data_IF_654749041040
#
_entry.id   IF_654749041040
#
_cell.length_a   1.000
_cell.length_b   1.000
_cell.length_c   1.000
_cell.angle_alpha   90.00
_cell.angle_beta   90.00
_cell.angle_gamma   90.00
#
_symmetry.space_group_name_H-M   'P 1'
#
loop_
_entity.id
_entity.type
_entity.pdbx_description
1 polymer ?
#
# COMPACT_ATOMS: atom_id res chain seq x y z
N UNK A 1 -5.48 7.21 19.48
CA UNK A 1 -4.40 7.12 19.93
C UNK A 1 -4.50 6.86 21.38
N UNK A 2 -3.99 6.00 22.00
CA UNK A 2 -3.90 6.21 23.67
C UNK A 2 -2.41 6.06 24.36
N UNK A 3 -1.99 7.69 24.76
CA UNK A 3 -0.58 7.92 25.50
C UNK A 3 -0.66 7.47 26.86
N UNK A 4 0.26 6.50 27.60
CA UNK A 4 -0.34 6.19 28.86
C UNK A 4 1.30 7.35 29.36
N UNK A 5 1.21 7.63 30.04
CA UNK A 5 2.06 8.25 31.43
C UNK A 5 3.05 7.45 31.62
N UNK A 6 3.77 7.89 32.43
CA UNK A 6 4.70 7.62 33.50
C UNK A 6 4.47 7.41 34.78
N UNK A 7 4.35 7.16 35.99
CA UNK A 7 3.37 7.14 37.09
C UNK A 7 4.15 8.39 37.95
N UNK A 8 4.91 8.97 37.77
CA UNK A 8 5.67 10.06 38.38
C UNK A 8 5.50 11.34 37.59
N UNK A 9 4.40 11.64 37.02
CA UNK A 9 4.36 12.86 36.08
C UNK A 9 3.91 14.02 36.61
N UNK A 10 4.43 15.33 36.34
CA UNK A 10 3.77 16.27 36.82
C UNK A 10 2.68 16.92 35.81
N UNK A 11 1.60 17.86 36.49
CA UNK A 11 0.37 18.62 35.81
C UNK A 11 1.55 19.03 33.82
N UNK A 12 2.84 19.82 34.51
CA UNK A 12 3.66 20.47 33.60
C UNK A 12 3.82 19.44 32.26
N UNK A 13 3.88 18.07 32.01
CA UNK A 13 4.65 16.73 31.30
C UNK A 13 2.98 16.31 30.60
N UNK A 14 2.46 16.94 31.66
CA UNK A 14 0.54 16.53 30.44
C UNK A 14 0.20 17.75 29.72
N UNK A 15 0.39 18.48 30.31
CA UNK A 15 0.43 19.99 29.39
C UNK A 15 0.80 20.27 28.40
N UNK A 16 2.65 19.58 28.65
CA UNK A 16 3.25 19.47 27.29
C UNK A 16 3.44 18.81 25.96
N UNK A 17 2.59 17.21 26.62
CA UNK A 17 1.76 16.54 25.57
C UNK A 17 1.11 17.33 25.28
N UNK A 18 0.23 18.03 25.88
CA UNK A 18 -1.40 18.02 25.07
C UNK A 18 -0.92 19.43 24.19
N UNK A 19 -0.03 19.86 24.75
CA UNK A 19 0.47 21.30 23.82
C UNK A 19 0.96 20.81 22.60
N UNK A 20 1.60 19.64 22.71
CA UNK A 20 2.74 18.78 21.40
C UNK A 20 1.01 18.25 20.30
N UNK A 21 -0.01 17.57 21.31
CA UNK A 21 -1.11 17.03 19.99
C UNK A 21 -1.57 18.34 19.66
N UNK A 22 -1.90 19.62 20.17
CA UNK A 22 -2.89 20.52 19.68
C UNK A 22 -2.08 21.34 18.58
N UNK A 23 -0.18 21.35 18.50
CA UNK A 23 0.26 22.07 17.36
C UNK A 23 0.18 21.21 16.47
N UNK A 24 -0.08 19.81 16.68
CA UNK A 24 -0.21 18.72 15.45
C UNK A 24 -1.81 18.48 14.80
N UNK A 25 -2.52 19.52 15.63
CA UNK A 25 -4.04 19.64 15.06
C UNK A 25 -4.78 18.43 15.33
N UNK A 26 -4.33 17.61 17.16
CA UNK A 26 -5.20 16.36 17.25
C UNK A 26 -5.37 17.25 19.00
N UNK A 27 -6.28 16.62 19.42
CA UNK A 27 -7.42 16.67 20.93
C UNK A 27 -6.67 15.50 21.83
N UNK A 28 -6.07 15.97 23.08
CA UNK A 28 -6.09 15.09 23.95
C UNK A 28 -7.37 15.29 25.20
N UNK A 29 -7.86 14.13 25.61
CA UNK A 29 -8.58 13.74 26.78
C UNK A 29 -8.08 13.13 27.95
N UNK A 30 -7.10 14.39 28.97
CA UNK A 30 -6.16 13.19 29.94
C UNK A 30 -7.45 12.85 30.84
N UNK A 31 -7.00 11.37 30.99
CA UNK A 31 -7.98 10.76 32.33
C UNK A 31 -6.81 10.40 33.26
N UNK A 32 -7.20 10.55 34.25
CA UNK A 32 -6.02 10.65 35.67
C UNK A 32 -6.51 9.40 36.38
N UNK A 33 -5.77 8.18 36.53
CA UNK A 33 -5.93 7.46 37.09
C UNK A 33 -5.28 7.42 38.36
N UNK A 34 -5.56 6.38 39.58
CA UNK A 34 -4.83 6.54 40.93
C UNK A 34 -3.64 6.09 40.57
N UNK A 35 -3.39 5.58 39.42
CA UNK A 35 -1.66 4.99 39.44
C UNK A 35 -1.14 5.09 38.51
N UNK A 36 -1.44 5.94 37.01
CA UNK A 36 -1.59 6.45 36.07
C UNK A 36 -2.32 7.29 35.12
N UNK A 37 -1.75 8.24 34.90
CA UNK A 37 -2.08 9.04 33.57
C UNK A 37 -2.46 8.77 32.49
N UNK A 38 -4.12 8.54 31.36
CA UNK A 38 -3.92 8.07 30.29
C UNK A 38 -4.22 9.50 29.46
N UNK A 39 -3.80 9.39 28.36
CA UNK A 39 -4.13 10.66 27.52
C UNK A 39 -4.94 9.77 26.06
N UNK A 40 -6.31 10.29 25.75
CA UNK A 40 -7.16 10.04 24.96
C UNK A 40 -6.64 10.62 23.98
N UNK A 41 -6.08 10.26 23.12
CA UNK A 41 -5.65 11.11 21.51
C UNK A 41 -6.68 10.87 20.20
N UNK A 42 -7.51 11.80 20.31
CA UNK A 42 -8.76 12.14 18.94
C UNK A 42 -8.45 12.97 17.96
N UNK A 43 -8.51 12.74 16.62
CA UNK A 43 -8.25 13.57 15.15
C UNK A 43 -7.94 12.68 14.66
N UNK A 44 -7.97 13.25 12.91
CA UNK A 44 -7.59 12.77 11.83
C UNK A 44 -6.91 13.21 11.49
N UNK A 45 -5.19 12.68 11.35
CA UNK A 45 -4.37 13.91 10.46
C UNK A 45 -3.64 12.76 9.49
N UNK A 46 -4.76 13.10 8.42
CA UNK A 46 -3.81 12.17 7.26
C UNK A 46 -2.53 12.34 6.60
N UNK A 47 -1.95 11.61 6.20
CA UNK A 47 -0.59 10.74 5.60
C UNK A 47 0.39 12.51 5.11
N UNK A 48 -0.48 13.51 4.62
CA UNK A 48 0.20 14.79 4.59
C UNK A 48 0.31 15.99 5.95
N UNK A 49 -0.13 15.26 7.00
CA UNK A 49 -0.12 16.02 8.21
C UNK A 49 -1.24 17.13 8.03
N UNK A 50 -2.12 17.05 7.32
CA UNK A 50 -3.46 17.82 6.94
C UNK A 50 -4.19 17.54 8.35
N UNK A 51 -5.18 18.14 8.96
CA UNK A 51 -6.23 18.28 9.99
C UNK A 51 -7.49 18.21 9.20
N UNK A 52 -8.02 16.83 9.27
CA UNK A 52 -9.33 16.10 8.57
C UNK A 52 -9.44 15.49 7.23
N UNK A 53 -7.90 14.89 6.79
CA UNK A 53 -7.84 14.55 5.66
C UNK A 53 -8.04 13.41 6.01
N UNK A 54 -8.25 12.40 4.88
CA UNK A 54 -8.85 11.08 5.03
C UNK A 54 -7.31 10.41 5.17
N UNK A 55 -6.89 9.78 6.40
CA UNK A 55 -6.23 8.74 6.93
C UNK A 55 -6.36 8.82 8.53
N UNK A 56 -5.96 7.56 9.26
CA UNK A 56 -5.62 7.60 10.61
C UNK A 56 -4.25 8.73 11.35
N UNK A 57 -4.14 8.46 12.21
CA UNK A 57 -3.08 9.16 12.92
C UNK A 57 -1.96 9.01 12.43
N UNK A 58 -0.97 9.81 11.66
CA UNK A 58 -0.22 9.68 10.83
C UNK A 58 0.68 9.51 12.25
N UNK A 59 1.36 7.50 11.65
CA UNK A 59 2.83 6.37 12.29
C UNK A 59 3.79 7.63 13.13
N UNK A 60 4.31 8.41 12.84
CA UNK A 60 5.34 9.25 12.83
C UNK A 60 5.05 10.23 14.10
N UNK A 61 4.09 10.53 14.57
CA UNK A 61 3.58 11.13 15.72
C UNK A 61 3.47 10.32 16.95
N UNK A 62 2.91 9.22 16.51
CA UNK A 62 2.90 8.08 17.94
C UNK A 62 4.52 7.99 18.13
N UNK A 63 5.59 8.12 16.85
CA UNK A 63 7.16 7.57 17.45
C UNK A 63 7.63 9.31 18.53
N UNK A 64 7.26 10.29 17.50
CA UNK A 64 7.48 11.63 18.62
C UNK A 64 7.11 11.56 19.80
N UNK A 65 5.35 10.99 20.16
CA UNK A 65 4.95 10.93 21.25
C UNK A 65 5.82 10.36 22.19
N UNK A 66 6.50 8.77 21.78
CA UNK A 66 7.05 8.13 22.33
C UNK A 66 8.42 8.61 22.96
N UNK A 67 9.36 9.25 22.38
CA UNK A 67 9.90 10.25 22.68
C UNK A 67 10.23 11.74 23.75
N UNK A 68 8.56 11.65 23.79
CA UNK A 68 8.09 12.80 25.16
C UNK A 68 8.81 12.61 25.83
N UNK A 69 9.59 13.42 27.14
CA UNK A 69 9.52 12.82 28.54
C UNK A 69 8.27 12.91 29.43
N UNK A 70 8.41 11.32 30.55
CA UNK A 70 7.07 11.30 31.14
C UNK A 70 5.86 10.96 30.00
N UNK A 71 6.19 10.35 28.64
CA UNK A 71 5.35 9.48 28.59
C UNK A 71 6.10 7.67 28.51
N UNK A 72 4.90 6.59 28.73
CA UNK A 72 5.35 5.50 28.80
C UNK A 72 5.32 4.38 27.72
N UNK A 73 4.11 4.69 26.92
CA UNK A 73 3.96 3.93 25.87
C UNK A 73 2.91 4.72 24.60
N UNK A 74 2.70 4.58 23.72
CA UNK A 74 1.68 4.73 22.64
C UNK A 74 0.87 3.73 22.33
N UNK A 75 -0.50 3.56 22.44
CA UNK A 75 -0.92 2.71 21.58
C UNK A 75 -2.23 3.04 20.65
N UNK A 76 -2.34 2.68 19.67
CA UNK A 76 -2.62 3.12 18.31
C UNK A 76 -4.36 2.18 18.44
N UNK A 77 -5.22 2.72 18.36
CA UNK A 77 -6.32 2.79 18.60
C UNK A 77 -6.92 2.07 17.04
N UNK A 78 -6.46 3.27 16.20
CA UNK A 78 -6.89 2.51 14.70
C UNK A 78 -6.01 1.86 14.24
N UNK A 79 -6.86 1.05 12.74
CA UNK A 79 -5.68 0.34 12.18
C UNK A 79 -4.85 1.29 11.43
N UNK A 80 -3.32 0.59 10.93
CA UNK A 80 -2.81 1.34 9.80
C UNK A 80 -2.75 1.63 8.87
N UNK A 81 -3.99 0.40 8.46
CA UNK A 81 -4.39 0.78 6.71
C UNK A 81 -5.68 0.60 6.72
N UNK A 82 -5.87 1.86 7.29
CA UNK A 82 -7.58 2.31 7.48
C UNK A 82 -8.56 2.41 6.07
N UNK A 83 -7.38 2.99 4.76
CA UNK A 83 -8.16 3.19 3.27
C UNK A 83 -8.54 1.76 2.81
N UNK A 84 -7.40 0.56 3.01
CA UNK A 84 -7.29 -0.25 2.78
C UNK A 84 -8.43 -1.78 3.56
N UNK A 85 -9.39 -1.14 4.59
CA UNK A 85 -9.51 -1.79 5.49
C UNK A 85 -11.71 -2.17 4.80
N UNK A 86 -11.87 -2.95 5.08
CA UNK A 86 -13.49 -3.43 4.77
C UNK A 86 -14.39 -2.63 5.92
N UNK A 87 -13.58 -2.27 7.28
CA UNK A 87 -14.27 -1.18 8.41
C UNK A 87 -14.72 -0.05 7.48
N UNK A 88 -13.47 0.40 6.87
CA UNK A 88 -13.50 2.08 5.85
C UNK A 88 -14.41 1.74 4.69
N UNK A 89 -14.05 1.10 3.98
CA UNK A 89 -14.56 0.83 2.52
C UNK A 89 -15.28 -0.57 3.09
N UNK A 90 -16.66 -0.82 2.94
CA UNK A 90 -17.32 -2.47 3.57
C UNK A 90 -17.60 -3.25 1.86
N UNK A 91 -17.72 -2.00 0.94
CA UNK A 91 -17.56 -2.62 -0.63
C UNK A 91 -16.56 -3.16 -1.36
N UNK A 92 -16.86 -4.17 -2.05
CA UNK A 92 -15.60 -4.68 -2.93
C UNK A 92 -14.91 -3.54 -3.69
N UNK A 93 -13.81 -3.51 -4.05
CA UNK A 93 -13.30 -2.47 -5.39
C UNK A 93 -12.80 -2.96 -6.04
N UNK A 94 -13.24 -2.73 -7.32
CA UNK A 94 -13.52 -3.54 -8.67
C UNK A 94 -12.58 -2.44 -9.26
N UNK A 95 -11.69 -2.83 -9.94
CA UNK A 95 -11.15 -2.64 -10.94
C UNK A 95 -11.05 -2.99 -12.57
N UNK A 96 -11.19 -2.17 -13.32
CA UNK A 96 -11.48 -2.01 -14.49
C UNK A 96 -10.30 -2.07 -15.35
N UNK A 97 -9.76 -3.34 -16.42
CA UNK A 97 -8.89 -2.81 -17.14
C UNK A 97 -9.12 -3.13 -18.76
N UNK A 98 -8.77 -2.03 -19.50
CA UNK A 98 -9.34 -2.81 -20.46
C UNK A 98 -8.61 -3.33 -21.35
N UNK A 99 -9.08 -4.99 -22.00
CA UNK A 99 -8.50 -5.78 -22.75
C UNK A 99 -8.94 -6.35 -24.43
N UNK A 100 -8.85 -5.75 -25.27
CA UNK A 100 -9.20 -6.20 -26.63
C UNK A 100 -9.84 -7.43 -26.66
N UNK A 101 -8.88 -8.39 -26.50
CA UNK A 101 -8.82 -9.71 -26.04
C UNK A 101 -10.32 -10.16 -25.98
N UNK A 102 -11.14 -9.81 -25.02
CA UNK A 102 -12.05 -10.66 -24.86
C UNK A 102 -13.15 -9.51 -24.86
N UNK A 103 -14.66 -10.00 -25.38
CA UNK A 103 -15.97 -9.41 -26.10
C UNK A 103 -16.28 -8.09 -25.59
N UNK A 104 -16.39 -7.90 -24.33
CA UNK A 104 -16.53 -6.76 -23.67
C UNK A 104 -15.41 -5.58 -23.81
N UNK A 105 -14.77 -5.90 -24.04
CA UNK A 105 -12.95 -5.32 -24.00
C UNK A 105 -12.73 -4.71 -22.92
N UNK A 106 -13.19 -5.02 -21.81
CA UNK A 106 -12.89 -5.03 -20.38
C UNK A 106 -12.46 -5.94 -19.50
N UNK A 107 -11.89 -5.79 -18.84
CA UNK A 107 -12.19 -7.15 -17.32
C UNK A 107 -12.03 -6.51 -16.35
N UNK A 108 -12.85 -6.69 -15.37
CA UNK A 108 -13.09 -6.62 -13.68
C UNK A 108 -12.17 -7.09 -12.77
N UNK A 109 -11.11 -6.93 -12.36
CA UNK A 109 -10.59 -7.49 -10.91
C UNK A 109 -11.21 -7.19 -9.88
N UNK A 110 -11.70 -8.05 -9.14
CA UNK A 110 -12.69 -8.18 -7.35
C UNK A 110 -13.82 -8.21 -7.80
N UNK A 111 -14.33 -8.23 -9.09
CA UNK A 111 -15.76 -8.82 -9.14
C UNK A 111 -16.23 -10.32 -9.08
N UNK A 112 -17.11 -11.26 -9.35
CA UNK A 112 -17.30 -12.81 -9.23
C UNK A 112 -16.46 -13.38 -10.32
N UNK A 113 -16.05 -12.81 -11.69
CA UNK A 113 -15.28 -13.90 -12.07
C UNK A 113 -13.22 -13.87 -12.53
N UNK A 114 -13.44 -15.26 -12.02
CA UNK A 114 -12.02 -15.29 -12.07
C UNK A 114 -10.69 -14.78 -13.29
N UNK A 115 -10.46 -14.10 -12.80
CA UNK A 115 -9.04 -13.51 -14.25
C UNK A 115 -7.69 -13.73 -14.03
N UNK A 116 -7.07 -14.61 -15.10
CA UNK A 116 -6.07 -15.20 -15.58
C UNK A 116 -5.62 -14.35 -15.78
N UNK A 117 -4.10 -14.49 -15.09
CA UNK A 117 -3.11 -13.51 -15.14
C UNK A 117 -1.26 -14.42 -15.46
N UNK A 118 -1.01 -15.14 -16.61
CA UNK A 118 -0.11 -15.92 -16.97
C UNK A 118 1.12 -15.54 -17.95
N UNK A 119 2.02 -16.48 -18.08
CA UNK A 119 3.52 -15.55 -18.36
C UNK A 119 4.49 -16.40 -17.84
N UNK A 120 5.94 -15.71 -18.39
CA UNK A 120 7.33 -16.23 -18.26
C UNK A 120 7.84 -15.17 -16.85
N UNK A 121 8.81 -15.92 -15.89
CA UNK A 121 8.96 -15.58 -15.10
C UNK A 121 10.06 -13.77 -15.82
N UNK A 122 10.54 -14.09 -16.16
CA UNK A 122 11.02 -12.89 -17.30
C UNK A 122 11.33 -13.33 -18.61
N UNK A 123 10.86 -11.79 -19.23
CA UNK A 123 11.21 -11.58 -20.49
C UNK A 123 12.70 -11.37 -21.32
N UNK A 124 12.90 -12.81 -21.86
CA UNK A 124 14.41 -13.19 -21.97
C UNK A 124 14.75 -13.11 -23.96
N UNK A 125 14.02 -12.99 -24.63
CA UNK A 125 14.00 -12.77 -25.86
C UNK A 125 12.15 -12.74 -26.78
N UNK A 126 12.31 -12.36 -27.65
CA UNK A 126 11.29 -12.14 -28.75
C UNK A 126 10.44 -13.18 -28.60
N UNK A 127 11.26 -14.56 -29.39
CA UNK A 127 10.59 -16.19 -29.20
C UNK A 127 10.44 -16.10 -28.35
N UNK A 128 10.44 -16.08 -27.28
CA UNK A 128 9.93 -17.13 -26.30
C UNK A 128 9.08 -16.06 -25.30
N UNK A 129 9.09 -14.89 -25.66
CA UNK A 129 7.41 -14.02 -25.26
C UNK A 129 6.62 -14.49 -26.15
N UNK A 130 6.72 -14.32 -26.98
CA UNK A 130 5.71 -14.52 -28.03
C UNK A 130 5.10 -16.26 -28.19
N UNK A 131 5.95 -16.95 -28.39
CA UNK A 131 4.94 -18.32 -28.24
C UNK A 131 4.66 -18.20 -26.96
N UNK A 132 5.26 -17.95 -26.17
CA UNK A 132 4.45 -18.01 -24.47
C UNK A 132 2.91 -17.35 -24.42
N UNK A 133 2.98 -15.79 -24.51
CA UNK A 133 2.21 -15.08 -25.19
C UNK A 133 0.54 -15.73 -26.01
N UNK A 134 1.08 -16.44 -27.08
CA UNK A 134 -0.21 -16.95 -28.00
C UNK A 134 -0.37 -18.36 -26.98
N UNK A 135 0.28 -19.07 -26.24
CA UNK A 135 0.38 -20.15 -25.69
C UNK A 135 -0.94 -19.66 -24.44
N UNK A 136 -0.61 -18.69 -23.50
CA UNK A 136 -1.48 -18.48 -22.49
C UNK A 136 -2.66 -17.79 -22.70
N UNK A 137 -2.71 -17.44 -24.30
CA UNK A 137 -3.80 -16.02 -24.84
C UNK A 137 -5.10 -17.80 -25.08
N UNK A 138 -4.21 -19.23 -26.24
CA UNK A 138 -5.25 -20.07 -26.44
C UNK A 138 -5.81 -20.79 -24.89
N UNK A 139 -5.22 -20.56 -23.52
CA UNK A 139 -5.81 -21.60 -22.19
C UNK A 139 -6.58 -20.54 -21.92
N UNK A 140 -6.71 -19.04 -22.14
CA UNK A 140 -8.03 -18.03 -21.65
C UNK A 140 -6.96 -17.10 -21.06
N UNK A 141 -6.12 -17.30 -20.68
CA UNK A 141 -5.30 -15.91 -20.08
C UNK A 141 -6.01 -14.53 -20.71
N UNK A 142 -5.89 -13.51 -19.95
CA UNK A 142 -6.61 -12.23 -20.73
C UNK A 142 -5.38 -11.22 -20.63
N UNK A 143 -4.28 -11.50 -19.37
CA UNK A 143 -3.36 -10.65 -19.03
C UNK A 143 -2.17 -10.88 -19.21
N UNK A 144 -0.82 -10.87 -19.99
CA UNK A 144 0.42 -11.19 -20.00
C UNK A 144 1.24 -11.00 -18.87
N UNK A 145 1.53 -11.59 -18.05
CA UNK A 145 2.88 -11.08 -16.76
C UNK A 145 4.31 -11.52 -17.50
N UNK A 146 5.17 -10.77 -17.17
CA UNK A 146 6.31 -10.52 -17.58
C UNK A 146 7.75 -9.48 -17.29
N UNK A 147 8.86 -10.28 -16.69
CA UNK A 147 9.98 -9.32 -15.59
C UNK A 147 10.27 -8.72 -16.61
N UNK A 148 10.40 -7.14 -17.01
CA UNK A 148 11.31 -7.02 -17.81
C UNK A 148 12.88 -6.23 -17.11
N UNK A 149 12.65 -6.37 -15.89
CA UNK A 149 13.55 -5.99 -14.86
C UNK A 149 13.59 -6.85 -13.85
N UNK A 150 15.10 -7.63 -13.72
CA UNK A 150 14.95 -8.77 -12.30
C UNK A 150 15.68 -8.27 -11.39
N UNK A 151 16.20 -8.58 -9.91
CA UNK A 151 16.78 -8.07 -8.94
C UNK A 151 17.80 -9.46 -9.58
N UNK A 152 19.01 -8.92 -9.36
CA UNK A 152 20.01 -9.76 -8.90
C UNK A 152 21.56 -9.27 -8.07
N UNK A 153 21.71 -10.11 -7.01
CA UNK A 153 22.62 -9.87 -6.11
C UNK A 153 24.39 -9.90 -6.80
N UNK A 154 24.14 -10.87 -8.01
CA UNK A 154 25.51 -11.10 -8.44
C UNK A 154 25.44 -10.24 -10.11
N UNK A 155 26.23 -9.31 -10.13
CA UNK A 155 26.91 -8.40 -11.48
C UNK A 155 26.57 -9.44 -12.51
N UNK A 156 26.81 -10.73 -12.63
CA UNK A 156 26.95 -11.48 -13.45
C UNK A 156 25.33 -12.24 -13.59
N UNK A 157 24.92 -11.97 -12.88
CA UNK A 157 22.98 -12.60 -12.81
C UNK A 157 22.30 -12.04 -13.90
N UNK A 158 21.42 -12.17 -15.04
CA UNK A 158 20.29 -11.54 -15.68
C UNK A 158 19.74 -10.88 -15.09
N UNK A 159 19.75 -9.34 -15.32
CA UNK A 159 18.42 -8.75 -14.48
C UNK A 159 17.56 -8.11 -15.61
N UNK A 160 17.16 -8.96 -16.43
CA UNK A 160 16.00 -8.45 -17.19
C UNK A 160 16.77 -7.87 -18.63
N UNK A 161 15.62 -7.77 -19.46
CA UNK A 161 15.87 -7.29 -20.62
C UNK A 161 15.74 -5.28 -20.84
N UNK A 162 15.40 -5.71 -19.57
CA UNK A 162 14.91 -3.49 -19.48
C UNK A 162 13.63 -3.21 -20.24
N UNK A 163 14.38 -1.88 -21.08
CA UNK A 163 13.09 -1.45 -22.00
C UNK A 163 12.91 -1.95 -22.81
N UNK A 164 13.91 -2.73 -23.43
CA UNK A 164 13.55 -3.86 -24.62
C UNK A 164 12.58 -4.79 -24.70
N UNK A 165 13.16 -5.57 -23.27
CA UNK A 165 11.58 -6.24 -22.49
C UNK A 165 10.09 -5.61 -22.23
N UNK A 166 10.41 -4.51 -22.28
CA UNK A 166 8.71 -3.04 -22.12
C UNK A 166 8.74 -3.35 -23.80
N UNK A 167 9.19 -3.19 -24.85
CA UNK A 167 8.93 -3.06 -26.02
C UNK A 167 8.31 -4.56 -26.27
N UNK A 168 8.89 -5.36 -26.02
CA UNK A 168 8.50 -6.47 -26.60
C UNK A 168 6.94 -7.04 -25.93
N UNK A 169 6.84 -6.20 -24.54
CA UNK A 169 5.53 -6.95 -24.03
C UNK A 169 4.34 -5.83 -24.48
N UNK A 170 5.17 -4.73 -24.98
CA UNK A 170 3.91 -3.69 -25.86
C UNK A 170 3.86 -4.40 -26.98
N UNK A 171 4.55 -4.77 -27.55
CA UNK A 171 4.40 -5.90 -29.04
C UNK A 171 3.26 -6.56 -28.85
N UNK A 172 3.76 -7.77 -28.11
CA UNK A 172 2.81 -9.00 -27.48
C UNK A 172 1.43 -8.69 -27.37
N UNK A 173 1.17 -7.03 -26.22
CA UNK A 173 0.14 -6.69 -26.40
C UNK A 173 -0.73 -6.67 -27.53
N UNK A 174 -0.53 -5.77 -28.46
CA UNK A 174 -0.73 -5.24 -30.04
C UNK A 174 -1.18 -6.82 -30.46
N UNK A 175 -0.15 -7.56 -30.66
CA UNK A 175 -0.15 -8.93 -31.21
C UNK A 175 -1.44 -9.47 -30.60
N UNK A 176 -1.96 -10.20 -29.64
CA UNK A 176 -2.44 -10.52 -28.68
C UNK A 176 -4.03 -10.05 -28.09
N UNK A 177 -4.21 -8.95 -27.85
CA UNK A 177 -4.89 -8.02 -27.20
C UNK A 177 -5.08 -8.53 -25.83
N UNK A 178 -3.98 -8.93 -25.05
CA UNK A 178 -4.08 -8.71 -23.97
C UNK A 178 -3.54 -7.48 -22.99
N UNK A 179 -3.84 -7.53 -22.14
CA UNK A 179 -3.13 -6.29 -20.95
C UNK A 179 -1.96 -7.01 -20.65
N UNK A 180 -1.09 -5.93 -19.90
CA UNK A 180 0.47 -6.54 -20.14
C UNK A 180 0.80 -6.23 -18.42
N UNK A 181 1.09 -6.82 -17.61
CA UNK A 181 1.59 -6.73 -15.83
C UNK A 181 3.18 -7.19 -15.84
N UNK A 182 3.79 -6.40 -15.34
CA UNK A 182 5.34 -6.16 -15.11
C UNK A 182 5.89 -5.90 -13.70
N UNK A 183 6.87 -5.92 -13.19
CA UNK A 183 7.72 -5.24 -12.14
C UNK A 183 7.92 -4.09 -12.60
N UNK A 184 8.23 -3.44 -11.79
CA UNK A 184 8.54 -2.10 -11.63
C UNK A 184 10.12 -1.86 -10.61
N UNK A 185 10.88 -1.71 -10.69
CA UNK A 185 12.08 -2.14 -9.92
C UNK A 185 12.75 -0.22 -10.04
N UNK A 186 13.39 -0.42 -8.74
CA UNK A 186 14.09 1.24 -8.28
C UNK A 186 15.45 0.68 -7.81
#
# INVERSE_FOLDING_TARGET
MIVVMKAQCDDRDIDHVLTFLANHGLSGHPSRGIERTVIGVLGAVGPSGTPGSIGGINPTIGEALECLPCVDSVLRVSKPYKLASREFHPEDTIVDIPVPCVSQGIVQIGASSVVMMAGPCTVESEKQLMITAQAVRNEGAVILRGGAFKPSTSPYGFRGMGEEGLKLLAKARSEFGMAVITEVMT
#
